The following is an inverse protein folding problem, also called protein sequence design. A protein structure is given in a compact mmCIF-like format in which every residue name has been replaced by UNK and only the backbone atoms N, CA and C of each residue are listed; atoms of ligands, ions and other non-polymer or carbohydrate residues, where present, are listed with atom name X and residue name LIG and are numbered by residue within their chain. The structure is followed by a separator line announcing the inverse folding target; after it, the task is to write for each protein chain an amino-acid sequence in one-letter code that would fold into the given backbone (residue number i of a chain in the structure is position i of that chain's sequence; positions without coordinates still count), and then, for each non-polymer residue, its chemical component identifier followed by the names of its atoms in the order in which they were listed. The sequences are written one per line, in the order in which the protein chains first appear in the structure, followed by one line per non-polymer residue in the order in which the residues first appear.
data_IF_057992184086
#
_entry.id   IF_057992184086
#
_cell.length_a   1.000
_cell.length_b   1.000
_cell.length_c   1.000
_cell.angle_alpha   90.00
_cell.angle_beta   90.00
_cell.angle_gamma   90.00
#
_symmetry.space_group_name_H-M   'P 1'
#
loop_
_entity.id
_entity.type
_entity.pdbx_description
1 polymer ?
#
# COMPACT_ATOMS: atom_id res chain seq x y z
N UNK A 1 -25.09 -8.22 54.88
CA UNK A 1 -25.35 -8.93 53.47
C UNK A 1 -24.33 -8.15 52.65
N UNK A 2 -23.29 -8.58 52.27
CA UNK A 2 -22.68 -7.83 50.98
C UNK A 2 -23.33 -7.80 49.78
N UNK A 3 -23.33 -6.87 48.84
CA UNK A 3 -23.43 -6.58 47.58
C UNK A 3 -23.02 -7.35 46.70
N UNK A 4 -24.18 -8.09 46.42
CA UNK A 4 -24.11 -9.50 45.27
C UNK A 4 -23.82 -8.58 43.65
N UNK A 5 -22.78 -8.37 43.59
CA UNK A 5 -22.10 -8.23 42.37
C UNK A 5 -23.01 -8.64 40.71
N UNK A 6 -23.73 -8.25 40.47
CA UNK A 6 -24.45 -8.59 39.13
C UNK A 6 -22.98 -8.99 38.17
N UNK A 7 -23.27 -10.08 37.61
CA UNK A 7 -22.71 -10.54 36.87
C UNK A 7 -23.28 -10.24 35.63
N UNK A 8 -23.11 -9.47 34.99
CA UNK A 8 -23.74 -9.07 33.72
C UNK A 8 -23.32 -10.37 32.94
N UNK A 9 -25.04 -10.44 32.68
CA UNK A 9 -25.73 -11.28 31.66
C UNK A 9 -24.27 -11.41 30.42
N UNK A 10 -23.99 -12.41 30.03
CA UNK A 10 -23.49 -13.00 28.78
C UNK A 10 -24.08 -12.41 27.78
N UNK A 11 -25.00 -12.20 27.87
CA UNK A 11 -25.74 -11.45 27.03
C UNK A 11 -25.52 -9.52 26.52
N UNK A 12 -25.38 -9.00 27.46
CA UNK A 12 -24.76 -7.94 27.77
C UNK A 12 -23.53 -7.26 27.65
N UNK A 13 -22.70 -8.89 27.38
CA UNK A 13 -21.20 -8.15 27.63
C UNK A 13 -21.05 -8.85 25.63
N UNK A 14 -22.14 -9.73 25.38
CA UNK A 14 -22.55 -10.10 23.91
C UNK A 14 -22.87 -9.04 22.78
N UNK A 15 -23.75 -7.64 23.48
CA UNK A 15 -24.09 -6.84 23.16
C UNK A 15 -23.10 -5.49 23.02
N UNK A 16 -22.43 -5.25 24.06
CA UNK A 16 -21.43 -4.80 24.16
C UNK A 16 -20.28 -4.79 22.82
N UNK A 17 -19.94 -5.86 22.55
CA UNK A 17 -18.73 -6.40 22.01
C UNK A 17 -19.44 -6.75 20.70
N UNK A 18 -20.80 -6.48 20.35
CA UNK A 18 -21.32 -6.22 18.88
C UNK A 18 -21.57 -4.50 18.61
N UNK A 19 -21.41 -3.66 19.47
CA UNK A 19 -21.75 -2.51 19.08
C UNK A 19 -20.54 -1.86 18.19
N UNK A 20 -19.24 -2.18 18.17
CA UNK A 20 -17.84 -1.66 17.19
C UNK A 20 -18.70 -1.76 15.91
N UNK A 21 -19.10 -3.61 15.60
CA UNK A 21 -19.29 -4.02 14.40
C UNK A 21 -20.95 -3.38 13.87
N UNK A 22 -21.22 -3.47 15.01
CA UNK A 22 -23.00 -2.73 14.55
C UNK A 22 -23.06 -0.97 14.08
N UNK A 23 -21.76 -0.65 14.59
CA UNK A 23 -21.69 1.09 14.71
C UNK A 23 -20.67 0.93 13.76
N UNK A 24 -20.42 0.14 12.97
CA UNK A 24 -19.23 0.10 11.29
C UNK A 24 -19.99 0.81 10.27
N UNK A 25 -18.89 2.25 10.14
CA UNK A 25 -19.63 2.99 9.29
C UNK A 25 -18.11 3.34 8.08
N UNK A 26 -17.86 3.31 6.96
CA UNK A 26 -17.22 4.00 6.30
C UNK A 26 -17.47 5.84 6.01
N UNK A 27 -15.99 6.20 6.29
CA UNK A 27 -15.92 7.92 6.99
C UNK A 27 -16.15 8.31 5.71
N UNK A 28 -16.41 9.44 5.26
CA UNK A 28 -16.20 10.30 4.14
C UNK A 28 -15.15 10.50 3.24
N UNK A 29 -14.52 10.98 3.90
CA UNK A 29 -12.51 10.95 3.86
C UNK A 29 -11.96 9.92 3.24
N UNK A 30 -12.69 8.19 3.87
CA UNK A 30 -11.87 6.94 3.69
C UNK A 30 -12.73 6.15 2.40
N UNK A 31 -11.05 5.52 1.54
CA UNK A 31 -11.47 4.76 0.55
C UNK A 31 -12.18 3.59 0.87
N UNK A 32 -12.34 2.89 -0.26
CA UNK A 32 -13.12 1.43 0.03
C UNK A 32 -12.31 0.44 0.34
N UNK A 33 -10.76 0.85 -0.07
CA UNK A 33 -10.08 -0.31 0.56
C UNK A 33 -9.62 0.00 2.05
N UNK A 34 -9.14 1.25 2.61
CA UNK A 34 -9.10 1.37 4.11
C UNK A 34 -10.30 0.94 4.72
N UNK A 35 -11.65 1.21 4.40
CA UNK A 35 -12.87 1.03 5.23
C UNK A 35 -12.86 -0.87 5.24
N UNK A 36 -12.78 -1.57 4.21
CA UNK A 36 -12.44 -2.74 4.03
C UNK A 36 -11.48 -3.67 4.84
N UNK A 37 -10.30 -2.70 4.83
CA UNK A 37 -8.95 -3.18 5.80
C UNK A 37 -9.65 -2.98 7.43
N UNK A 38 -9.97 -1.52 7.81
CA UNK A 38 -10.62 -1.58 9.01
C UNK A 38 -11.49 -2.49 9.64
N UNK A 39 -12.95 -2.62 8.44
CA UNK A 39 -13.74 -3.55 8.92
C UNK A 39 -12.88 -5.21 9.15
N UNK A 40 -12.15 -5.99 8.62
CA UNK A 40 -10.86 -6.89 9.02
C UNK A 40 -10.41 -7.37 10.46
N UNK A 41 -9.75 -5.58 10.79
CA UNK A 41 -9.58 -5.81 11.26
C UNK A 41 -10.35 -5.45 12.69
N UNK A 42 -10.95 -5.32 12.60
CA UNK A 42 -12.39 -5.43 13.68
C UNK A 42 -12.71 -6.76 14.09
N UNK A 43 -12.76 -7.35 12.71
CA UNK A 43 -13.46 -8.87 12.47
C UNK A 43 -12.32 -9.64 13.32
N UNK A 44 -10.75 -9.60 13.29
CA UNK A 44 -9.84 -10.18 14.08
C UNK A 44 -9.74 -9.66 15.53
N UNK A 45 -10.21 -8.58 16.01
CA UNK A 45 -10.17 -8.37 17.22
C UNK A 45 -11.19 -8.89 18.24
N UNK A 46 -12.15 -9.22 17.57
CA UNK A 46 -13.70 -9.80 17.72
C UNK A 46 -13.32 -11.50 17.43
N UNK A 47 -12.30 -12.43 17.77
CA UNK A 47 -12.15 -13.63 17.01
C UNK A 47 -13.16 -14.57 17.86
N UNK A 48 -13.97 -14.43 19.05
CA UNK A 48 -14.95 -15.25 19.90
C UNK A 48 -16.30 -15.39 19.48
N UNK A 49 -16.89 -14.00 18.52
CA UNK A 49 -18.21 -14.16 17.82
C UNK A 49 -17.80 -14.09 16.38
N UNK A 50 -18.21 -15.87 16.11
CA UNK A 50 -18.40 -16.43 14.60
C UNK A 50 -19.71 -15.94 14.15
N UNK A 51 -19.45 -14.22 13.69
CA UNK A 51 -20.81 -14.09 12.98
C UNK A 51 -20.79 -15.27 11.31
N UNK A 52 -21.51 -15.41 10.84
CA UNK A 52 -21.68 -16.05 9.52
C UNK A 52 -20.72 -15.09 8.73
N UNK A 53 -20.39 -15.41 7.35
CA UNK A 53 -19.57 -15.02 6.46
C UNK A 53 -20.72 -13.89 5.69
N UNK A 54 -22.12 -14.73 5.78
CA UNK A 54 -23.26 -13.55 4.57
C UNK A 54 -23.57 -12.04 6.12
N UNK A 55 -23.52 -12.97 6.93
CA UNK A 55 -23.83 -11.47 8.02
C UNK A 55 -22.55 -10.57 8.21
N UNK A 56 -21.79 -10.84 7.98
CA UNK A 56 -20.34 -9.82 7.69
C UNK A 56 -20.37 -8.95 6.69
N UNK A 57 -20.69 -9.97 5.60
CA UNK A 57 -20.76 -9.20 4.68
C UNK A 57 -22.08 -8.10 3.94
N UNK A 58 -23.54 -8.59 4.82
CA UNK A 58 -24.39 -7.64 5.03
C UNK A 58 -24.19 -6.84 5.96
N UNK A 59 -23.26 -6.71 7.12
CA UNK A 59 -22.76 -5.55 7.89
C UNK A 59 -21.70 -4.71 6.99
N UNK A 60 -20.97 -5.25 6.37
CA UNK A 60 -19.84 -4.56 5.56
C UNK A 60 -20.28 -3.31 4.71
N UNK A 61 -21.70 -4.06 3.84
CA UNK A 61 -22.39 -3.65 2.81
C UNK A 61 -22.99 -2.28 3.16
N UNK A 62 -24.03 -2.41 3.92
CA UNK A 62 -24.90 -1.49 4.15
C UNK A 62 -23.98 -0.46 5.46
N UNK A 63 -22.78 -0.77 5.60
CA UNK A 63 -21.94 0.65 6.45
C UNK A 63 -21.34 1.04 5.35
N UNK A 64 -21.05 0.69 3.89
CA UNK A 64 -20.48 1.96 2.85
C UNK A 64 -21.84 3.10 2.60
N UNK A 65 -20.38 3.72 1.78
CA UNK A 65 -20.90 5.26 1.37
C UNK A 65 -21.94 4.81 0.63
N UNK A 66 -23.07 5.10 -0.22
CA UNK A 66 -23.97 5.16 -1.73
C UNK A 66 -22.92 4.85 -2.61
N UNK A 67 -22.09 5.37 -3.37
CA UNK A 67 -20.76 5.07 -4.15
C UNK A 67 -20.97 3.83 -4.53
N UNK A 68 -20.04 3.28 -3.15
CA UNK A 68 -18.97 1.90 -3.17
C UNK A 68 -20.30 1.17 -2.92
N UNK A 69 -21.80 1.20 -2.43
CA UNK A 69 -22.53 0.27 -2.88
C UNK A 69 -23.16 0.40 -3.77
N UNK A 70 -23.21 1.02 -4.97
CA UNK A 70 -23.59 0.98 -6.10
C UNK A 70 -22.36 0.68 -7.25
N UNK A 71 -21.23 0.82 -6.71
CA UNK A 71 -19.76 0.40 -7.37
C UNK A 71 -20.63 -1.29 -7.21
N UNK A 72 -20.56 -2.10 -5.94
CA UNK A 72 -20.68 -3.02 -5.90
C UNK A 72 -21.56 -3.63 -6.68
N UNK A 73 -22.77 -3.22 -6.58
CA UNK A 73 -24.21 -3.75 -7.20
C UNK A 73 -23.65 -3.60 -8.59
N UNK A 74 -23.33 -2.99 -9.78
CA UNK A 74 -22.62 -2.81 -10.90
C UNK A 74 -21.61 -3.99 -10.83
N UNK A 75 -20.63 -3.97 -9.97
CA UNK A 75 -19.83 -5.41 -10.34
C UNK A 75 -20.45 -6.56 -10.36
N UNK A 76 -21.28 -6.48 -9.24
CA UNK A 76 -22.19 -7.87 -9.39
C UNK A 76 -23.31 -8.06 -10.57
N UNK A 77 -23.42 -7.04 -11.36
CA UNK A 77 -24.23 -6.95 -12.33
C UNK A 77 -26.13 -7.16 -11.86
N UNK A 78 -26.15 -6.13 -10.27
CA UNK A 78 -27.33 -6.65 -9.88
C UNK A 78 -27.48 -6.42 -8.50
N UNK A 79 -28.21 -6.80 -7.52
CA UNK A 79 -27.92 -6.73 -6.18
C UNK A 79 -26.69 -7.52 -5.16
N UNK A 80 -25.37 -7.04 -4.99
CA UNK A 80 -24.53 -7.17 -4.15
C UNK A 80 -24.74 -8.63 -3.44
N UNK A 81 -25.95 -8.52 -2.36
CA UNK A 81 -25.90 -9.48 -1.40
C UNK A 81 -26.98 -10.59 -2.49
N UNK A 82 -27.28 -10.39 -3.41
CA UNK A 82 -28.14 -11.91 -3.75
C UNK A 82 -27.14 -12.90 -4.24
N UNK A 83 -25.55 -12.81 -4.52
CA UNK A 83 -24.35 -12.98 -4.66
C UNK A 83 -24.32 -14.17 -3.55
N UNK A 84 -23.63 -15.36 -3.92
CA UNK A 84 -23.14 -16.47 -3.17
C UNK A 84 -21.91 -14.97 -2.60
N UNK A 85 -21.77 -15.51 -1.39
CA UNK A 85 -20.43 -14.90 -0.12
C UNK A 85 -19.28 -15.08 -1.13
N UNK A 86 -18.78 -16.14 -1.40
CA UNK A 86 -17.90 -16.52 -1.70
C UNK A 86 -17.44 -15.26 -3.36
N UNK A 87 -18.56 -14.84 -3.87
CA UNK A 87 -18.64 -14.01 -5.13
C UNK A 87 -18.69 -12.97 -4.84
N UNK A 88 -18.81 -12.45 -3.33
CA UNK A 88 -19.03 -11.11 -2.69
C UNK A 88 -17.92 -10.73 -2.69
N UNK A 89 -16.84 -11.83 -1.97
CA UNK A 89 -15.67 -11.79 -1.49
C UNK A 89 -14.64 -11.26 -2.97
N UNK A 90 -14.80 -12.01 -4.05
CA UNK A 90 -13.92 -11.69 -5.19
C UNK A 90 -13.88 -10.39 -5.56
N UNK A 91 -15.68 -10.08 -5.53
CA UNK A 91 -15.56 -8.43 -6.42
C UNK A 91 -15.28 -7.57 -5.01
N UNK A 92 -15.11 -7.14 -3.90
CA UNK A 92 -14.82 -6.61 -3.02
C UNK A 92 -13.32 -6.60 -2.96
N UNK A 93 -12.52 -7.85 -2.99
CA UNK A 93 -11.01 -8.01 -3.25
C UNK A 93 -10.97 -7.04 -4.69
N UNK A 94 -11.41 -7.74 -5.74
CA UNK A 94 -11.54 -6.94 -6.86
C UNK A 94 -11.47 -4.84 -6.96
N UNK A 95 -12.17 -4.96 -6.09
CA UNK A 95 -12.45 -3.81 -6.14
C UNK A 95 -11.34 -3.01 -5.18
N UNK A 96 -11.03 -3.65 -3.80
CA UNK A 96 -10.00 -2.88 -3.37
C UNK A 96 -8.61 -2.83 -3.72
N UNK A 97 -8.14 -3.92 -5.21
CA UNK A 97 -7.13 -3.56 -5.63
C UNK A 97 -7.23 -2.48 -7.07
N UNK A 98 -8.06 -2.58 -7.08
CA UNK A 98 -8.18 -1.20 -8.42
C UNK A 98 -7.80 0.15 -8.22
N UNK A 99 -7.72 0.70 -7.17
CA UNK A 99 -7.02 1.83 -6.66
C UNK A 99 -5.95 1.69 -6.96
N UNK A 100 -5.35 0.82 -6.22
CA UNK A 100 -3.47 0.42 -6.17
C UNK A 100 -3.29 0.40 -7.62
N UNK A 101 -4.08 -0.19 -8.53
CA UNK A 101 -3.17 0.06 -9.90
C UNK A 101 -3.43 1.40 -10.67
N UNK A 102 -4.84 2.01 -10.66
CA UNK A 102 -5.00 3.12 -10.74
C UNK A 102 -3.78 3.91 -10.57
N UNK A 103 -3.50 3.97 -9.55
CA UNK A 103 -2.17 4.91 -9.05
C UNK A 103 -0.70 4.19 -9.34
N UNK A 104 -0.72 3.40 -9.97
CA UNK A 104 0.68 3.05 -10.18
C UNK A 104 0.38 3.36 -11.85
N UNK A 105 -0.87 3.29 -12.35
CA UNK A 105 -0.76 3.41 -13.56
C UNK A 105 -0.20 5.52 -14.08
N UNK A 106 -0.85 5.94 -13.47
CA UNK A 106 -0.92 7.46 -13.22
C UNK A 106 1.31 7.74 -12.63
N UNK A 107 1.58 7.56 -12.27
CA UNK A 107 2.91 7.43 -11.97
C UNK A 107 3.96 6.53 -13.13
N UNK A 108 3.28 5.63 -13.64
CA UNK A 108 4.06 5.16 -15.02
C UNK A 108 4.00 6.41 -16.32
N UNK A 109 2.71 7.17 -16.23
CA UNK A 109 2.56 8.00 -17.47
C UNK A 109 2.72 9.19 -17.17
N UNK A 110 3.41 9.84 -16.17
CA UNK A 110 4.37 10.54 -15.47
C UNK A 110 5.77 10.74 -16.06
N UNK A 111 6.35 9.04 -15.76
CA UNK A 111 7.51 8.47 -16.38
C UNK A 111 6.99 8.45 -17.99
N UNK A 112 6.50 8.59 -18.88
CA UNK A 112 6.41 8.10 -20.16
C UNK A 112 6.35 9.56 -20.90
N UNK A 113 5.93 10.42 -20.14
CA UNK A 113 6.44 11.94 -20.58
C UNK A 113 7.78 12.76 -20.39
N UNK A 114 8.49 12.40 -19.86
CA UNK A 114 10.23 12.75 -19.66
C UNK A 114 10.76 12.59 -20.19
N UNK A 115 10.82 11.49 -21.06
CA UNK A 115 11.88 10.65 -21.94
C UNK A 115 11.44 10.57 -23.42
N UNK A 116 11.42 12.46 -24.15
CA UNK A 116 11.47 11.96 -25.42
C UNK A 116 13.35 12.11 -25.41
N UNK A 117 13.53 10.84 -26.61
CA UNK A 117 14.72 10.28 -27.16
C UNK A 117 15.43 11.02 -27.52
N UNK A 118 15.52 12.53 -28.05
CA UNK A 118 16.42 13.74 -28.22
C UNK A 118 17.13 14.09 -26.97
N UNK A 119 16.92 14.15 -25.98
CA UNK A 119 17.41 14.53 -24.37
C UNK A 119 18.37 13.28 -24.34
N UNK A 120 17.61 12.12 -24.16
CA UNK A 120 18.64 11.15 -23.61
C UNK A 120 20.14 10.98 -24.95
N UNK A 121 19.71 11.32 -25.68
CA UNK A 121 20.57 11.34 -26.74
C UNK A 121 21.66 12.35 -26.31
N UNK A 122 21.70 13.47 -26.37
CA UNK A 122 22.41 14.98 -25.68
C UNK A 122 22.93 14.44 -24.80
N UNK A 123 22.18 13.96 -23.41
CA UNK A 123 23.15 13.02 -22.02
C UNK A 123 24.27 12.14 -22.16
N UNK A 124 23.98 11.29 -23.19
CA UNK A 124 25.10 10.93 -23.31
C UNK A 124 26.37 10.82 -24.44
N UNK A 125 26.02 11.86 -25.31
CA UNK A 125 26.88 12.97 -26.01
C UNK A 125 27.94 13.50 -25.11
N UNK A 126 27.44 14.23 -23.98
CA UNK A 126 27.87 15.54 -22.89
C UNK A 126 28.40 14.41 -21.94
N UNK A 127 28.42 13.11 -21.76
CA UNK A 127 28.82 12.26 -20.88
C UNK A 127 30.08 11.78 -21.94
N UNK A 128 30.18 11.55 -22.90
CA UNK A 128 31.61 10.72 -23.91
C UNK A 128 32.20 11.94 -23.80
N UNK A 129 31.83 13.42 -24.22
CA UNK A 129 32.82 14.53 -24.13
C UNK A 129 33.60 14.87 -23.16
N UNK A 130 32.71 14.51 -21.92
CA UNK A 130 33.80 14.74 -20.61
C UNK A 130 34.36 13.68 -20.30
N UNK A 131 34.38 12.47 -20.49
CA UNK A 131 35.14 11.26 -21.19
C UNK A 131 36.74 11.76 -21.90
N UNK A 132 36.08 12.10 -22.89
CA UNK A 132 37.27 12.69 -23.76
C UNK A 132 38.19 13.47 -23.01
N UNK A 133 37.96 14.39 -22.58
CA UNK A 133 38.73 15.77 -22.06
C UNK A 133 39.19 15.05 -20.51
N UNK A 134 38.61 14.26 -19.56
CA UNK A 134 39.61 13.50 -18.78
C UNK A 134 40.45 12.97 -19.10
N UNK A 135 40.58 12.41 -20.26
CA UNK A 135 41.72 11.03 -20.73
C UNK A 135 42.85 12.31 -21.03
N UNK A 136 42.14 13.25 -21.64
CA UNK A 136 43.74 14.32 -22.10
C UNK A 136 44.86 14.54 -20.98
N UNK A 137 44.26 14.53 -19.76
CA UNK A 137 45.15 15.56 -18.86
C UNK A 137 45.91 14.25 -18.19
N UNK A 138 46.54 13.12 -19.29
CA UNK A 138 47.26 12.26 -18.46
C UNK A 138 48.50 12.09 -19.14
N UNK A 139 48.27 12.13 -20.50
CA UNK A 139 49.96 12.35 -21.70
C UNK A 139 50.49 13.51 -21.65
N UNK A 140 50.41 14.78 -20.78
CA UNK A 140 51.14 15.93 -20.53
C UNK A 140 51.99 15.28 -19.80
N UNK A 141 52.63 14.55 -19.00
CA UNK A 141 53.27 14.46 -17.69
C UNK A 141 54.38 13.61 -17.81
N UNK A 142 55.41 13.68 -18.92
CA UNK A 142 56.76 12.78 -18.65
C UNK A 142 58.04 13.98 -18.97
N UNK A 143 58.61 14.08 -17.76
CA UNK A 143 60.06 14.11 -18.18
C UNK A 143 60.52 13.88 -16.72
N UNK A 144 62.01 13.08 -16.84
CA UNK A 144 62.52 12.35 -16.13
C UNK A 144 63.30 12.43 -15.06
N UNK A 145 63.79 11.48 -14.14
CA UNK A 145 65.08 10.61 -14.17
C UNK A 145 65.81 10.28 -12.50
N UNK A 146 65.65 9.34 -12.29
CA UNK A 146 66.83 8.66 -11.34
C UNK A 146 66.70 8.46 -9.97
N UNK A 147 66.05 7.13 -9.53
CA UNK A 147 67.08 6.40 -8.36
C UNK A 147 68.26 7.14 -7.86
N UNK A 148 68.16 6.90 -6.80
CA UNK A 148 67.97 5.09 -5.86
C UNK A 148 68.18 5.89 -3.93
N UNK A 149 67.08 5.01 -3.25
CA UNK A 149 66.97 4.59 -2.05
C UNK A 149 68.28 3.72 -1.52
N UNK A 150 68.80 3.94 -0.27
CA UNK A 150 68.56 3.01 0.95
C UNK A 150 68.13 3.43 1.76
N UNK A 151 67.23 3.03 2.79
CA UNK A 151 67.28 2.17 3.86
C UNK A 151 67.64 3.13 5.11
N UNK A 152 66.60 3.35 6.28
CA UNK A 152 66.03 3.37 7.43
C UNK A 152 67.40 2.84 8.27
N UNK A 153 67.20 3.52 9.55
CA UNK A 153 67.82 3.57 10.76
C UNK A 153 67.17 3.89 11.75
N UNK A 154 66.31 3.01 12.68
CA UNK A 154 66.06 2.84 13.80
C UNK A 154 66.07 4.38 14.86
N UNK A 155 65.18 4.44 15.49
CA UNK A 155 65.03 4.86 17.22
C UNK A 155 66.49 5.16 17.64
N UNK A 156 66.09 6.12 18.65
CA UNK A 156 66.28 7.04 20.00
C UNK A 156 65.84 8.69 19.78
#
# INVERSE_FOLDING_TARGET
DPPEVLMADNRTMTQLLQAPTVGFQQRFDESFSEAWDRFNDLLRACPHYGFSELHQLGTFYNALNINDQDSLNSAAGGNFLDKMPSDCLKIIESKSKVQQSRAKAVVAKVHSSSSTPAISSDVAELKDMVRALLLDKKNQSSAPATSPTPTLVKAV
#
